data_IF_254203988227
#
_entry.id   IF_254203988227
#
_cell.length_a   1.000
_cell.length_b   1.000
_cell.length_c   1.000
_cell.angle_alpha   90.00
_cell.angle_beta   90.00
_cell.angle_gamma   90.00
#
_symmetry.space_group_name_H-M   'P 1'
#
loop_
_entity.id
_entity.type
_entity.pdbx_description
1 polymer ?
#
# COMPACT_ATOMS: atom_id res chain seq x y z
N UNK A 1 15.09 -5.67 17.70
CA UNK A 1 14.19 -7.05 17.80
C UNK A 1 14.34 -6.54 16.19
N UNK A 2 14.38 -7.83 15.17
CA UNK A 2 14.54 -7.79 13.97
C UNK A 2 12.72 -7.78 13.42
N UNK A 3 12.38 -7.40 12.29
CA UNK A 3 11.08 -6.75 11.74
C UNK A 3 10.45 -8.30 11.90
N UNK A 4 10.58 -9.49 11.12
CA UNK A 4 9.80 -10.28 11.47
C UNK A 4 11.00 -11.67 11.83
N UNK A 5 10.07 -12.89 11.98
CA UNK A 5 10.88 -14.21 12.78
C UNK A 5 10.50 -15.07 11.79
N UNK A 6 11.30 -16.02 11.27
CA UNK A 6 11.00 -17.32 10.79
C UNK A 6 11.12 -18.04 11.29
N UNK A 7 10.37 -19.08 10.99
CA UNK A 7 10.41 -20.48 11.57
C UNK A 7 10.28 -21.54 10.55
N UNK A 8 10.58 -22.71 10.62
CA UNK A 8 9.59 -23.98 9.57
C UNK A 8 8.70 -24.13 10.71
N UNK A 9 8.16 -24.59 9.17
CA UNK A 9 6.47 -25.63 9.07
C UNK A 9 6.00 -26.54 9.40
N UNK A 10 5.59 -27.56 9.90
CA UNK A 10 5.09 -28.77 9.40
C UNK A 10 3.97 -28.29 9.25
N UNK A 11 3.71 -28.93 7.53
CA UNK A 11 2.55 -28.51 6.96
C UNK A 11 1.68 -29.28 6.98
N UNK A 12 1.61 -30.86 7.16
CA UNK A 12 0.99 -32.07 7.23
C UNK A 12 1.11 -32.28 8.54
N UNK A 13 0.43 -31.45 9.36
CA UNK A 13 -0.24 -31.63 10.79
C UNK A 13 -1.12 -33.09 11.65
N UNK A 14 -2.01 -33.72 10.06
CA UNK A 14 -2.19 -34.63 10.27
C UNK A 14 -2.44 -35.90 9.27
N UNK A 15 -0.84 -35.80 8.98
CA UNK A 15 -0.36 -37.25 9.06
C UNK A 15 -1.35 -37.75 7.57
N UNK A 16 -1.70 -37.02 6.28
CA UNK A 16 -2.67 -37.56 5.80
C UNK A 16 -1.53 -37.69 4.40
N UNK A 17 -0.42 -37.10 3.99
CA UNK A 17 0.52 -37.62 3.29
C UNK A 17 1.82 -38.99 3.49
N UNK A 18 2.10 -39.66 2.79
CA UNK A 18 3.13 -40.79 2.77
C UNK A 18 4.50 -40.02 2.85
N UNK A 19 4.34 -38.87 2.63
CA UNK A 19 5.94 -37.96 2.31
C UNK A 19 5.70 -36.49 3.41
N UNK A 20 7.22 -36.24 3.43
CA UNK A 20 7.26 -35.31 4.71
C UNK A 20 7.14 -34.19 3.78
N UNK A 21 5.51 -33.30 4.52
CA UNK A 21 5.26 -31.99 3.77
C UNK A 21 5.88 -30.52 4.71
N UNK A 22 6.54 -29.85 4.36
CA UNK A 22 7.27 -28.66 5.05
C UNK A 22 7.52 -27.33 4.01
N UNK A 23 7.44 -26.64 4.88
CA UNK A 23 7.63 -25.63 4.33
C UNK A 23 8.44 -24.36 5.56
N UNK A 24 8.35 -23.02 5.15
CA UNK A 24 8.84 -21.55 6.11
C UNK A 24 7.22 -20.85 6.57
N UNK A 25 7.78 -20.37 7.70
CA UNK A 25 6.70 -19.47 7.56
C UNK A 25 7.49 -18.36 8.59
N UNK A 26 7.43 -17.00 8.18
CA UNK A 26 7.81 -15.86 8.10
C UNK A 26 6.27 -15.10 8.32
N UNK A 27 6.80 -14.15 9.87
CA UNK A 27 5.29 -13.18 10.68
C UNK A 27 6.01 -12.31 11.15
N UNK A 28 5.71 -11.10 11.36
CA UNK A 28 6.06 -9.92 12.13
C UNK A 28 6.30 -10.37 13.63
N UNK A 29 7.37 -10.17 14.14
CA UNK A 29 7.77 -10.63 15.37
C UNK A 29 7.42 -9.66 16.65
N UNK A 30 6.11 -8.75 16.25
CA UNK A 30 5.73 -7.92 17.14
C UNK A 30 4.25 -7.77 16.63
N UNK A 31 2.89 -8.29 17.21
CA UNK A 31 1.71 -8.23 16.90
C UNK A 31 1.38 -6.65 17.83
N UNK A 32 0.99 -5.59 16.90
CA UNK A 32 0.40 -4.34 16.93
C UNK A 32 -1.05 -4.01 16.31
N UNK A 33 -1.89 -3.85 17.61
CA UNK A 33 -3.55 -3.74 17.73
C UNK A 33 -4.27 -2.88 16.44
N UNK A 34 -3.06 -1.79 16.11
CA UNK A 34 -3.31 -0.59 15.14
C UNK A 34 -3.03 -0.69 13.86
N UNK A 35 -2.43 -2.09 13.26
CA UNK A 35 -1.66 -2.35 12.15
C UNK A 35 -2.14 -3.63 11.53
N UNK A 36 -2.17 -4.13 10.41
CA UNK A 36 -2.36 -5.11 9.79
C UNK A 36 -1.30 -6.23 10.08
N UNK A 37 -1.40 -7.84 10.64
CA UNK A 37 -0.18 -8.44 10.56
C UNK A 37 -0.27 -9.25 9.98
N UNK A 38 1.11 -9.26 9.27
CA UNK A 38 1.37 -9.98 8.03
C UNK A 38 2.03 -11.02 8.82
N UNK A 39 1.47 -12.27 7.91
CA UNK A 39 2.36 -14.14 7.73
C UNK A 39 2.70 -14.26 6.70
N UNK A 40 3.60 -14.47 5.96
CA UNK A 40 3.73 -15.25 4.75
C UNK A 40 4.43 -16.79 4.83
N UNK A 41 3.45 -17.87 4.27
CA UNK A 41 4.25 -19.01 3.95
C UNK A 41 4.81 -19.24 2.93
N UNK A 42 5.87 -19.88 2.65
CA UNK A 42 7.04 -20.18 1.41
C UNK A 42 6.92 -22.10 1.61
N UNK A 43 6.76 -22.97 0.48
CA UNK A 43 6.55 -24.12 0.38
C UNK A 43 6.70 -24.42 -1.24
N UNK A 44 7.86 -25.53 -1.17
CA UNK A 44 8.36 -26.29 -2.23
C UNK A 44 8.04 -27.39 -2.00
N UNK A 45 7.55 -28.28 -1.01
CA UNK A 45 7.98 -29.67 -0.87
C UNK A 45 6.12 -30.02 0.05
N UNK A 46 5.47 -29.35 -0.28
CA UNK A 46 4.33 -29.78 0.24
C UNK A 46 2.93 -29.33 -0.98
N UNK A 47 2.06 -30.70 -1.43
CA UNK A 47 0.82 -30.45 -1.67
C UNK A 47 -0.20 -29.12 -0.97
N UNK A 48 -0.28 -28.71 -2.47
CA UNK A 48 -1.28 -27.24 -2.30
C UNK A 48 -2.62 -27.42 -2.18
N UNK A 49 -3.22 -28.82 -1.68
CA UNK A 49 -4.42 -29.21 -0.83
C UNK A 49 -4.47 -29.08 0.26
N UNK A 50 -3.21 -29.52 0.67
CA UNK A 50 -2.79 -30.02 2.34
C UNK A 50 -2.58 -28.41 2.81
N UNK A 51 -1.55 -27.55 1.70
CA UNK A 51 -1.36 -26.01 2.34
C UNK A 51 -2.74 -25.18 2.34
N UNK A 52 -3.46 -25.77 1.51
CA UNK A 52 -4.65 -25.18 1.70
C UNK A 52 -5.93 -25.21 2.87
N UNK A 53 -5.93 -26.75 3.51
CA UNK A 53 -6.25 -27.11 4.08
C UNK A 53 -6.00 -26.82 5.70
N UNK A 54 -4.79 -26.52 5.43
CA UNK A 54 -3.82 -25.99 6.82
C UNK A 54 -4.23 -24.37 6.51
N UNK A 55 -4.75 -23.62 5.81
CA UNK A 55 -4.58 -22.68 6.12
C UNK A 55 -6.20 -21.95 6.38
N UNK A 56 -7.32 -22.99 5.89
CA UNK A 56 -8.69 -23.14 5.84
C UNK A 56 -8.47 -23.43 8.04
N UNK A 57 -7.92 -23.90 8.52
CA UNK A 57 -7.83 -24.31 9.96
C UNK A 57 -7.32 -23.40 10.42
N UNK A 58 -6.27 -22.26 10.13
CA UNK A 58 -6.03 -20.78 10.56
C UNK A 58 -6.95 -20.17 10.42
N UNK A 59 -7.41 -19.77 9.54
CA UNK A 59 -8.76 -18.92 8.92
C UNK A 59 -9.81 -19.32 9.99
N UNK A 60 -10.08 -20.88 10.35
CA UNK A 60 -11.27 -20.43 11.45
C UNK A 60 -10.99 -20.66 12.33
N UNK A 61 -9.37 -21.06 12.76
CA UNK A 61 -9.47 -20.36 14.28
C UNK A 61 -8.85 -19.39 14.55
N UNK A 62 -8.84 -18.42 13.81
CA UNK A 62 -8.61 -16.94 13.73
C UNK A 62 -9.73 -16.43 14.36
N UNK A 63 -10.83 -16.46 13.48
CA UNK A 63 -12.31 -16.62 13.87
C UNK A 63 -12.65 -16.61 15.24
N UNK A 64 -12.22 -17.86 15.89
CA UNK A 64 -12.38 -18.49 17.55
C UNK A 64 -11.76 -16.84 18.24
N UNK A 65 -10.95 -16.52 17.70
CA UNK A 65 -10.02 -15.50 18.22
C UNK A 65 -10.52 -13.88 18.03
N UNK A 66 -12.10 -13.91 17.32
CA UNK A 66 -11.79 -12.76 17.03
C UNK A 66 -11.15 -12.01 16.00
N UNK A 67 -10.23 -12.63 15.26
CA UNK A 67 -9.19 -12.12 14.52
C UNK A 67 -9.65 -12.30 13.08
N UNK A 68 -9.73 -11.46 11.95
CA UNK A 68 -10.02 -11.77 10.81
C UNK A 68 -8.46 -12.04 9.70
N UNK A 69 -8.82 -13.30 9.42
CA UNK A 69 -7.59 -13.83 8.46
C UNK A 69 -8.03 -13.40 6.77
N UNK A 70 -7.31 -12.65 6.06
CA UNK A 70 -7.45 -12.70 4.60
C UNK A 70 -6.08 -12.73 3.91
N UNK A 71 -6.29 -13.49 2.73
CA UNK A 71 -5.27 -13.58 1.94
C UNK A 71 -5.09 -12.10 1.39
N UNK A 72 -3.38 -11.82 1.10
CA UNK A 72 -3.42 -10.57 0.21
C UNK A 72 -2.18 -10.29 -0.66
N UNK A 73 -2.52 -10.03 -2.23
CA UNK A 73 -1.61 -10.48 -3.10
C UNK A 73 -0.57 -10.19 -2.75
N UNK A 74 0.94 -11.33 -3.02
CA UNK A 74 2.29 -10.17 -2.56
C UNK A 74 2.51 -8.95 -3.47
N UNK A 75 1.55 -8.55 -4.72
CA UNK A 75 1.60 -7.19 -5.30
C UNK A 75 0.17 -6.43 -4.99
N UNK A 76 0.14 -5.58 -3.86
CA UNK A 76 -1.49 -5.07 -3.45
C UNK A 76 -1.63 -4.31 -4.78
N UNK A 77 -0.61 -3.54 -5.70
CA UNK A 77 -0.91 -2.21 -6.31
C UNK A 77 -0.56 -2.75 -7.84
N UNK A 78 0.03 -3.70 -7.50
CA UNK A 78 0.77 -4.06 -9.53
C UNK A 78 1.18 -2.85 -10.06
N UNK A 79 1.86 -1.63 -9.99
CA UNK A 79 1.98 -0.99 -9.97
C UNK A 79 3.39 -0.75 -11.46
N UNK A 80 2.64 -0.07 -12.24
CA UNK A 80 3.65 -0.28 -13.42
C UNK A 80 4.73 -0.04 -13.32
N UNK A 81 5.83 -1.42 -14.59
CA UNK A 81 7.21 -1.39 -14.84
C UNK A 81 8.02 -2.02 -13.67
N UNK A 82 7.40 -2.57 -12.57
CA UNK A 82 7.62 -3.97 -11.82
C UNK A 82 7.63 -4.97 -12.65
N UNK A 83 8.43 -5.82 -12.55
CA UNK A 83 8.87 -7.37 -13.28
C UNK A 83 7.47 -8.38 -13.11
N UNK A 84 6.64 -8.09 -12.05
CA UNK A 84 5.65 -8.93 -12.31
C UNK A 84 4.46 -8.47 -12.18
N UNK A 85 4.47 -6.76 -12.49
CA UNK A 85 3.35 -6.20 -12.69
C UNK A 85 2.22 -6.56 -13.62
N UNK A 86 0.99 -6.96 -13.03
CA UNK A 86 -0.35 -7.07 -13.63
C UNK A 86 -0.89 -5.71 -14.55
N UNK A 87 -0.70 -6.39 -15.95
CA UNK A 87 -1.57 -4.50 -16.17
C UNK A 87 -2.68 -4.92 -16.41
N UNK A 88 -3.76 -5.78 -15.88
CA UNK A 88 -5.29 -5.74 -15.56
C UNK A 88 -5.22 -4.96 -14.30
N UNK A 89 -4.47 -4.79 -13.45
CA UNK A 89 -4.66 -4.49 -12.01
C UNK A 89 -4.24 -3.37 -11.67
N UNK A 90 -4.26 -2.04 -12.54
CA UNK A 90 -3.64 -0.97 -12.32
C UNK A 90 -4.24 -0.34 -11.15
N UNK A 91 -3.70 0.49 -10.52
CA UNK A 91 -4.58 1.21 -9.33
C UNK A 91 -5.39 2.28 -9.67
N UNK A 92 -6.21 2.53 -9.22
CA UNK A 92 -7.74 4.22 -9.36
C UNK A 92 -6.59 4.84 -8.81
N UNK A 93 -6.52 6.29 -9.47
CA UNK A 93 -5.62 7.23 -8.70
C UNK A 93 -7.26 8.02 -8.82
N UNK A 94 -7.14 8.25 -7.17
CA UNK A 94 -8.32 9.35 -6.85
C UNK A 94 -7.69 10.84 -6.16
N UNK A 95 -7.95 11.41 -7.05
CA UNK A 95 -7.34 13.14 -6.74
C UNK A 95 -8.15 13.31 -5.13
N UNK A 96 -7.50 14.56 -4.52
CA UNK A 96 -7.55 15.29 -3.09
C UNK A 96 -7.92 16.33 -3.73
N UNK A 97 -8.76 16.93 -3.71
CA UNK A 97 -9.50 18.53 -4.07
C UNK A 97 -8.85 19.48 -2.70
N UNK A 98 -7.61 20.25 -2.68
CA UNK A 98 -7.26 20.89 -1.81
C UNK A 98 -7.94 22.60 -1.64
N UNK A 99 -8.25 23.03 -2.97
CA UNK A 99 -8.29 24.40 -3.15
C UNK A 99 -9.50 24.29 -2.06
N UNK A 100 -10.71 23.96 -1.70
CA UNK A 100 -11.93 23.83 -0.29
C UNK A 100 -11.12 24.10 1.12
N UNK A 101 -9.96 24.03 0.61
CA UNK A 101 -9.24 23.89 2.01
C UNK A 101 -8.15 24.99 2.09
N UNK A 102 -8.19 25.69 1.51
CA UNK A 102 -6.85 27.05 1.28
C UNK A 102 -7.33 28.30 2.08
N UNK A 103 -8.69 28.40 1.61
CA UNK A 103 -9.19 30.00 2.58
C UNK A 103 -8.70 30.73 2.27
N UNK A 104 -7.86 31.17 0.97
CA UNK A 104 -7.66 32.45 0.82
C UNK A 104 -6.16 32.37 0.97
N UNK A 105 -5.58 31.30 1.65
CA UNK A 105 -4.10 31.25 1.73
C UNK A 105 -3.70 30.51 1.04
N UNK A 106 -2.17 30.87 1.10
CA UNK A 106 -0.98 30.72 -0.34
C UNK A 106 -0.64 29.08 -0.14
N UNK A 107 -0.81 28.25 0.92
CA UNK A 107 -0.89 27.18 1.05
C UNK A 107 -1.33 26.51 2.48
N UNK A 108 -1.79 24.94 2.48
CA UNK A 108 -2.67 24.78 3.45
C UNK A 108 -2.22 24.48 4.30
N UNK A 109 -0.87 24.60 4.89
CA UNK A 109 0.02 24.69 5.93
C UNK A 109 0.62 25.73 6.60
N UNK A 110 0.27 26.86 5.99
CA UNK A 110 0.46 28.45 6.35
C UNK A 110 0.26 28.68 7.68
N UNK A 111 1.39 29.20 8.21
CA UNK A 111 1.85 29.05 9.78
C UNK A 111 2.88 28.13 10.64
N UNK A 112 2.51 26.73 9.43
CA UNK A 112 3.99 26.22 10.24
C UNK A 112 5.42 26.27 9.37
N UNK A 113 6.36 25.84 9.69
CA UNK A 113 8.00 25.61 9.02
C UNK A 113 7.46 24.88 7.68
N UNK A 114 8.32 25.21 6.70
CA UNK A 114 7.73 24.96 5.14
C UNK A 114 8.21 23.41 4.63
N UNK A 115 9.50 23.53 5.71
CA UNK A 115 10.03 21.70 5.34
C UNK A 115 9.46 20.85 5.82
N UNK A 116 8.30 21.50 6.99
CA UNK A 116 7.14 20.03 7.99
C UNK A 116 5.93 19.95 7.10
N UNK A 117 5.50 20.71 6.24
CA UNK A 117 4.46 21.19 5.17
C UNK A 117 4.21 19.50 4.64
N UNK A 118 4.96 18.82 3.92
CA UNK A 118 4.83 17.01 2.88
C UNK A 118 4.50 16.15 4.42
N UNK A 119 5.13 16.20 5.73
CA UNK A 119 4.94 15.33 6.39
C UNK A 119 3.11 15.76 7.42
N UNK A 120 2.36 17.00 7.04
CA UNK A 120 1.65 17.23 7.71
C UNK A 120 0.65 16.88 6.75
N UNK A 121 0.65 17.11 5.31
CA UNK A 121 0.18 16.60 4.54
C UNK A 121 -0.35 15.38 4.26
N UNK A 122 0.82 14.61 4.14
CA UNK A 122 1.04 12.58 4.45
C UNK A 122 0.19 12.74 5.74
N UNK A 123 0.00 12.82 6.98
CA UNK A 123 -0.57 12.95 8.48
C UNK A 123 -2.15 13.12 8.01
N UNK A 124 -2.95 14.14 7.15
CA UNK A 124 -3.94 14.49 7.14
C UNK A 124 -4.39 13.55 5.85
N UNK A 125 -3.71 13.14 4.80
CA UNK A 125 -3.98 11.80 4.18
C UNK A 125 -3.85 10.55 5.12
N UNK A 126 -3.21 10.02 5.77
CA UNK A 126 -3.19 9.07 6.71
C UNK A 126 -4.56 9.19 7.37
N UNK A 127 -4.98 10.74 8.01
CA UNK A 127 -6.21 10.34 9.02
C UNK A 127 -7.73 10.63 7.66
N UNK A 128 -7.35 11.02 6.87
CA UNK A 128 -8.75 10.76 6.13
C UNK A 128 -8.77 8.88 5.48
N UNK A 129 -7.61 8.21 5.19
CA UNK A 129 -7.89 7.06 5.54
C UNK A 129 -8.14 6.38 6.46
N UNK A 130 -7.82 6.42 7.52
CA UNK A 130 -8.50 6.00 8.81
C UNK A 130 -9.61 5.97 9.28
N UNK A 131 -10.27 7.56 8.61
CA UNK A 131 -11.54 7.87 8.97
C UNK A 131 -12.58 6.58 8.07
N UNK A 132 -11.88 6.29 7.10
CA UNK A 132 -12.57 4.99 5.86
C UNK A 132 -12.45 3.73 6.15
N UNK A 133 -11.63 3.80 7.76
CA UNK A 133 -11.47 1.80 8.48
C UNK A 133 -10.40 1.38 7.68
N UNK A 134 -9.30 2.07 6.79
CA UNK A 134 -8.30 1.63 6.62
C UNK A 134 -6.98 1.37 7.70
N UNK A 135 -6.72 0.25 7.73
CA UNK A 135 -5.40 0.57 8.55
C UNK A 135 -4.45 0.15 8.36
N UNK A 136 -2.66 0.95 8.59
CA UNK A 136 -1.73 0.40 7.84
C UNK A 136 -1.28 -1.31 7.82
N UNK A 137 -0.75 -1.59 6.60
CA UNK A 137 -0.11 -2.90 6.05
C UNK A 137 1.07 -2.87 5.52
N UNK A 138 1.96 -3.09 6.83
CA UNK A 138 3.62 -3.48 6.20
C UNK A 138 3.88 -4.67 5.60
N UNK A 139 3.88 -4.82 4.42
CA UNK A 139 4.19 -5.87 3.58
C UNK A 139 5.54 -5.63 2.99
N UNK A 140 6.48 -6.24 3.60
CA UNK A 140 7.59 -6.48 2.60
C UNK A 140 7.51 -7.34 1.14
N UNK A 141 7.62 -6.29 0.22
CA UNK A 141 7.48 -5.96 -1.18
C UNK A 141 8.66 -6.93 -1.93
N UNK A 142 8.69 -8.03 -2.44
CA UNK A 142 9.70 -8.29 -3.29
C UNK A 142 10.27 -8.08 -4.21
N UNK A 143 9.67 -6.75 -5.16
CA UNK A 143 9.30 -6.20 -6.41
C UNK A 143 9.43 -5.12 -5.89
N UNK A 144 9.85 -4.64 -5.25
CA UNK A 144 10.10 -2.58 -5.28
C UNK A 144 11.04 -2.15 -3.84
N UNK A 145 11.25 -1.25 -4.57
CA UNK A 145 12.42 -0.57 -4.02
C UNK A 145 11.54 -0.29 -2.49
N UNK A 146 12.41 -0.69 -0.89
CA UNK A 146 11.77 -0.98 0.66
C UNK A 146 11.02 0.19 1.03
N UNK A 147 10.50 1.09 0.30
CA UNK A 147 9.89 2.39 0.61
C UNK A 147 8.06 2.53 0.19
N UNK A 148 8.21 1.39 -0.55
CA UNK A 148 6.71 1.23 -1.09
C UNK A 148 5.67 0.57 -0.02
N UNK A 149 6.19 0.16 1.15
CA UNK A 149 5.63 -0.91 2.42
C UNK A 149 5.15 -0.01 3.16
N UNK A 150 5.76 1.33 3.27
CA UNK A 150 5.52 2.43 4.44
C UNK A 150 4.18 2.90 4.62
N UNK A 151 3.54 3.18 3.13
CA UNK A 151 2.54 3.96 3.12
C UNK A 151 1.22 3.22 2.33
N UNK A 152 1.32 1.81 2.33
CA UNK A 152 0.57 0.86 2.27
C UNK A 152 -1.07 0.91 3.13
N UNK A 153 -1.83 0.92 3.02
CA UNK A 153 -3.44 0.71 3.49
C UNK A 153 -4.02 -0.66 3.19
N UNK A 154 -4.59 -1.17 4.17
CA UNK A 154 -5.48 -2.36 3.79
C UNK A 154 -6.64 -1.55 4.82
N UNK A 155 -8.37 -2.00 3.99
CA UNK A 155 -9.46 -1.88 4.87
C UNK A 155 -9.44 -2.61 5.55
N UNK A 156 -10.35 -2.37 7.13
CA UNK A 156 -10.95 -3.61 7.92
C UNK A 156 -11.06 -5.00 7.29
N UNK A 157 -11.71 -4.77 5.87
CA UNK A 157 -12.51 -5.82 5.73
C UNK A 157 -11.96 -6.85 4.51
N UNK A 158 -10.86 -6.26 4.70
CA UNK A 158 -9.42 -7.10 3.43
C UNK A 158 -9.52 -6.81 2.00
N UNK A 159 -10.79 -6.60 1.50
CA UNK A 159 -10.92 -6.71 -0.02
C UNK A 159 -10.27 -5.32 -0.82
N UNK A 160 -9.62 -4.22 0.13
CA UNK A 160 -9.48 -2.61 -0.85
C UNK A 160 -8.05 -2.46 0.14
N UNK A 161 -6.96 -1.99 -0.54
CA UNK A 161 -6.29 -1.39 -0.83
C UNK A 161 -5.59 -0.03 -0.70
N UNK A 162 -5.11 0.82 0.06
CA UNK A 162 -4.81 2.41 -0.85
C UNK A 162 -3.27 2.64 -0.48
N UNK A 163 -2.78 2.92 -1.39
CA UNK A 163 -1.30 3.58 -0.97
C UNK A 163 -1.47 5.29 -1.15
N UNK A 164 -0.93 5.90 0.08
CA UNK A 164 -0.40 7.43 -0.19
C UNK A 164 1.05 7.20 -0.82
N UNK A 165 0.68 8.10 -2.07
CA UNK A 165 2.41 8.29 -2.35
C UNK A 165 3.27 9.32 -1.82
N UNK A 166 3.95 8.82 -1.34
CA UNK A 166 4.76 10.16 -0.96
C UNK A 166 5.97 10.22 -1.98
N UNK A 167 5.97 12.01 -1.77
CA UNK A 167 7.05 12.61 -2.42
C UNK A 167 8.07 12.78 -2.03
N UNK A 168 8.63 12.34 -1.06
CA UNK A 168 9.47 12.66 0.24
C UNK A 168 10.89 12.61 -0.34
N UNK A 169 11.41 11.37 -1.15
CA UNK A 169 12.73 10.79 -1.66
C UNK A 169 13.10 11.35 -3.04
N UNK A 170 12.39 11.32 -3.79
CA UNK A 170 12.89 11.67 -5.70
C UNK A 170 13.90 12.68 -5.66
N UNK A 171 13.88 13.52 -4.61
CA UNK A 171 14.89 14.75 -5.17
C UNK A 171 15.97 14.51 -4.52
N UNK A 172 16.46 13.74 -3.54
CA UNK A 172 17.69 13.45 -3.30
C UNK A 172 19.14 12.12 -3.81
N UNK A 173 18.13 11.87 -5.66
CA UNK A 173 18.98 11.66 -6.16
C UNK A 173 19.52 12.36 -7.42
N UNK A 174 18.83 13.49 -7.28
CA UNK A 174 18.63 14.14 -9.01
C UNK A 174 19.85 14.95 -8.37
N UNK A 175 20.53 15.77 -7.72
CA UNK A 175 21.75 16.55 -7.68
C UNK A 175 22.86 15.69 -7.71
N UNK A 176 23.00 14.97 -8.76
CA UNK A 176 24.22 14.59 -9.55
C UNK A 176 24.89 16.29 -10.64
N UNK A 177 25.95 16.50 -10.26
CA UNK A 177 26.79 17.73 -10.74
C UNK A 177 26.56 17.40 -12.35
N UNK A 178 26.34 18.13 -12.77
CA UNK A 178 26.50 18.31 -14.87
C UNK A 178 27.90 18.05 -14.97
N UNK A 179 28.97 17.17 -15.53
CA UNK A 179 30.03 16.71 -15.56
C UNK A 179 30.32 17.82 -17.27
N UNK A 180 31.07 18.75 -16.60
CA UNK A 180 31.63 20.02 -18.10
C UNK A 180 32.70 19.05 -18.85
N UNK A 181 32.29 18.91 -20.23
CA UNK A 181 33.09 18.33 -21.64
C UNK A 181 34.70 18.24 -21.45
N UNK A 182 34.74 16.66 -21.26
CA UNK A 182 35.92 16.39 -21.77
C UNK A 182 36.00 15.51 -22.66
N UNK A 183 36.83 15.43 -23.52
CA UNK A 183 37.61 14.40 -24.97
C UNK A 183 37.80 12.80 -23.95
N UNK A 184 37.78 11.92 -24.85
CA UNK A 184 38.38 10.90 -25.44
C UNK A 184 39.77 10.41 -24.79
N UNK A 185 40.10 9.13 -24.33
CA UNK A 185 40.64 8.16 -24.62
C UNK A 185 40.61 6.98 -23.22
N UNK A 186 40.21 5.88 -23.98
CA UNK A 186 40.86 4.75 -23.87
C UNK A 186 41.09 3.77 -22.30
N UNK A 187 40.31 3.01 -22.07
CA UNK A 187 41.32 1.85 -21.35
C UNK A 187 40.20 0.64 -20.47
N UNK A 188 39.56 -0.06 -20.51
CA UNK A 188 39.61 -1.41 -20.49
C UNK A 188 38.49 -0.98 -18.76
N UNK A 189 37.18 -1.85 -18.77
CA UNK A 189 36.14 -2.92 -18.21
C UNK A 189 35.26 -2.60 -19.28
N UNK A 190 34.29 -3.72 -19.24
CA UNK A 190 32.78 -2.89 -19.71
C UNK A 190 31.73 -2.41 -18.84
N UNK A 191 31.93 -1.45 -18.08
CA UNK A 191 30.52 -1.10 -17.28
C UNK A 191 29.51 -1.09 -18.09
N UNK A 192 28.15 -2.21 -17.58
CA UNK A 192 27.19 -2.42 -18.51
C UNK A 192 26.79 -1.17 -18.46
N UNK A 193 26.09 -0.39 -19.64
CA UNK A 193 25.63 0.66 -19.91
C UNK A 193 23.98 0.00 -18.96
N UNK A 194 23.63 1.61 -18.21
CA UNK A 194 22.38 1.69 -17.74
C UNK A 194 21.41 1.14 -17.96
N UNK A 195 20.64 -0.44 -17.72
CA UNK A 195 20.04 -1.50 -18.40
C UNK A 195 18.67 -0.51 -19.31
N UNK A 196 18.96 -0.73 -20.16
CA UNK A 196 17.93 -0.52 -21.72
C UNK A 196 16.74 -1.03 -20.74
N UNK A 197 15.22 0.04 -20.88
CA UNK A 197 14.06 -0.01 -20.19
C UNK A 197 13.97 -2.20 -21.25
N UNK A 198 13.14 -2.43 -20.47
CA UNK A 198 12.92 -3.98 -20.47
C UNK A 198 12.03 -3.96 -21.28
N UNK A 199 11.87 -4.78 -22.48
CA UNK A 199 11.35 -4.78 -23.92
C UNK A 199 9.60 -4.81 -23.43
N UNK A 200 9.37 -5.04 -22.14
CA UNK A 200 7.95 -4.88 -21.58
C UNK A 200 7.86 -3.51 -21.02
N UNK A 201 8.60 -2.60 -20.84
CA UNK A 201 8.19 -1.65 -20.51
C UNK A 201 8.30 -0.63 -21.73
N UNK A 202 8.74 -0.59 -22.85
CA UNK A 202 8.66 -0.40 -24.20
C UNK A 202 6.72 -0.45 -24.79
N UNK A 203 6.67 -1.87 -24.37
CA UNK A 203 5.39 -2.34 -24.74
C UNK A 203 4.36 -1.53 -24.17
N UNK A 204 4.18 -1.46 -22.77
CA UNK A 204 3.36 -0.66 -21.98
C UNK A 204 3.36 0.36 -22.75
N UNK A 205 4.45 1.40 -22.89
CA UNK A 205 4.34 3.02 -22.69
C UNK A 205 3.86 3.00 -24.14
N UNK A 206 3.77 2.10 -25.78
CA UNK A 206 3.32 1.92 -26.54
C UNK A 206 1.68 1.88 -26.71
N UNK A 207 0.94 1.27 -26.03
CA UNK A 207 -0.39 0.78 -25.92
C UNK A 207 -1.24 2.12 -25.13
N UNK A 208 -0.29 2.43 -24.59
CA UNK A 208 -1.25 3.60 -23.02
C UNK A 208 -0.13 5.44 -23.58
N UNK A 209 -1.43 6.19 -24.32
CA UNK A 209 -0.76 7.37 -25.25
C UNK A 209 0.08 8.40 -24.58
N UNK A 210 1.17 8.08 -24.90
CA UNK A 210 2.75 9.07 -24.83
C UNK A 210 2.27 10.78 -24.01
N UNK A 211 1.08 10.97 -24.67
CA UNK A 211 0.35 12.30 -24.20
C UNK A 211 0.49 12.69 -22.82
N UNK A 212 0.31 11.52 -22.50
CA UNK A 212 0.14 11.32 -20.26
C UNK A 212 1.41 10.86 -19.51
N UNK A 213 2.33 10.95 -20.08
CA UNK A 213 3.81 11.29 -19.62
C UNK A 213 3.37 12.03 -18.23
N UNK A 214 2.71 12.96 -18.40
CA UNK A 214 2.31 14.48 -17.61
C UNK A 214 1.36 13.43 -16.08
N UNK A 215 0.58 12.23 -16.21
CA UNK A 215 -0.22 12.04 -15.42
C UNK A 215 0.67 11.03 -14.59
N UNK A 216 1.32 10.75 -14.93
CA UNK A 216 2.19 9.30 -14.34
C UNK A 216 3.04 9.92 -13.37
N UNK A 217 3.52 11.38 -13.53
CA UNK A 217 4.21 12.05 -12.35
C UNK A 217 3.23 12.37 -11.08
N UNK A 218 3.24 11.40 -10.51
CA UNK A 218 2.63 11.26 -8.66
C UNK A 218 2.92 11.86 -8.24
N UNK A 219 4.16 12.30 -8.48
CA UNK A 219 5.01 13.37 -7.14
C UNK A 219 5.03 14.75 -6.88
N UNK A 220 3.84 15.58 -7.94
CA UNK A 220 3.14 16.49 -7.49
C UNK A 220 1.36 16.38 -7.63
N UNK A 221 0.98 15.35 -7.99
CA UNK A 221 -0.57 15.08 -7.65
C UNK A 221 -0.73 14.37 -6.01
N UNK A 222 -1.34 15.79 -5.23
CA UNK A 222 -2.01 14.98 -3.96
C UNK A 222 -3.38 14.14 -4.33
N UNK A 223 -3.03 13.45 -3.78
CA UNK A 223 -4.17 11.89 -4.16
C UNK A 223 -3.98 10.57 -3.58
N UNK A 224 -4.64 9.47 -3.41
CA UNK A 224 -4.39 8.27 -3.16
C UNK A 224 -4.32 7.03 -4.59
N UNK A 225 -3.49 6.00 -4.37
CA UNK A 225 -3.65 4.76 -5.33
C UNK A 225 -4.71 3.97 -4.66
N UNK A 226 -5.44 3.16 -5.21
CA UNK A 226 -6.74 2.28 -4.82
C UNK A 226 -6.32 1.08 -5.91
N UNK A 227 -6.68 -0.22 -4.75
CA UNK A 227 -6.61 -1.26 -5.68
C UNK A 227 -7.90 -1.73 -4.83
N UNK A 228 -8.24 -3.08 -5.68
CA UNK A 228 -8.88 -4.40 -4.91
C UNK A 228 -7.95 -5.68 -4.52
N UNK A 229 -8.21 -6.17 -3.90
CA UNK A 229 -7.95 -7.57 -3.43
C UNK A 229 -8.95 -8.83 -3.85
N UNK A 230 -7.94 -8.83 -5.14
CA UNK A 230 -8.22 -10.28 -5.85
C UNK A 230 -8.18 -11.64 -5.17
N UNK A 231 -7.62 -11.82 -4.35
CA UNK A 231 -7.24 -12.92 -3.54
C UNK A 231 -8.97 -13.27 -2.62
N UNK A 232 -9.40 -12.52 -2.63
CA UNK A 232 -10.66 -12.93 -1.67
C UNK A 232 -11.60 -13.42 -2.61
N UNK A 233 -11.88 -14.79 -2.62
CA UNK A 233 -12.92 -15.66 -3.27
C UNK A 233 -13.85 -16.15 -1.99
N UNK A 234 -14.99 -15.98 -2.73
CA UNK A 234 -16.58 -16.59 -2.04
C UNK A 234 -15.84 -17.41 -0.66
N UNK A 235 -14.79 -18.26 -1.01
CA UNK A 235 -14.46 -19.28 0.32
C UNK A 235 -14.43 -18.01 1.63
N UNK A 236 -13.75 -17.46 1.33
CA UNK A 236 -13.55 -16.27 2.11
C UNK A 236 -14.46 -15.39 2.91
N UNK A 237 -15.57 -15.38 2.35
CA UNK A 237 -16.38 -14.40 2.63
C UNK A 237 -17.97 -15.16 2.99
N UNK A 238 -17.74 -16.24 3.46
CA UNK A 238 -18.94 -17.42 4.09
C UNK A 238 -19.62 -16.65 5.33
N UNK A 239 -20.45 -17.44 6.25
CA UNK A 239 -21.01 -16.60 7.16
C UNK A 239 -20.62 -16.59 8.32
N UNK A 240 -19.36 -17.43 8.64
CA UNK A 240 -18.50 -16.58 9.77
C UNK A 240 -17.64 -15.84 9.46
N UNK A 241 -17.81 -15.07 8.04
CA UNK A 241 -16.67 -13.68 8.00
C UNK A 241 -17.37 -12.72 7.73
N UNK A 242 -18.57 -11.98 8.14
CA UNK A 242 -19.63 -11.48 7.69
C UNK A 242 -18.72 -10.01 7.42
N UNK A 243 -17.60 -9.56 7.84
CA UNK A 243 -17.09 -8.22 8.22
C UNK A 243 -16.20 -8.18 6.38
N UNK A 244 -16.32 -9.15 5.77
CA UNK A 244 -15.61 -9.44 4.20
C UNK A 244 -16.23 -8.38 3.54
N UNK A 245 -17.46 -7.99 3.54
CA UNK A 245 -18.82 -7.49 3.24
C UNK A 245 -19.11 -8.29 1.74
N UNK A 246 -19.64 -7.18 0.71
CA UNK A 246 -20.53 -8.03 -0.57
C UNK A 246 -19.35 -6.90 -1.47
N UNK A 247 -19.91 -7.07 -2.88
CA UNK A 247 -18.96 -6.61 -3.46
C UNK A 247 -19.57 -5.23 -3.73
N UNK A 248 -21.44 -4.72 -3.23
CA UNK A 248 -21.81 -3.87 -3.43
C UNK A 248 -21.30 -2.44 -2.71
N UNK A 249 -20.92 -2.90 -1.48
CA UNK A 249 -19.75 -2.38 -0.75
C UNK A 249 -19.28 -1.77 -0.69
N UNK A 250 -17.99 -2.85 -1.87
CA UNK A 250 -16.50 -1.99 -1.71
C UNK A 250 -16.94 -1.19 -3.33
N UNK A 251 -17.53 -1.35 -3.97
CA UNK A 251 -17.87 -0.18 -5.11
C UNK A 251 -18.63 1.27 -4.36
N UNK A 252 -19.56 1.24 -3.30
CA UNK A 252 -20.29 2.16 -2.80
C UNK A 252 -19.07 3.11 -1.62
N UNK A 253 -18.48 2.42 -1.47
CA UNK A 253 -17.15 2.69 -0.85
C UNK A 253 -16.19 3.76 -1.68
N UNK A 254 -15.45 2.72 -2.30
CA UNK A 254 -14.98 4.09 -3.71
C UNK A 254 -15.73 5.01 -4.02
N UNK A 255 -16.86 5.02 -4.61
CA UNK A 255 -17.82 6.16 -4.83
C UNK A 255 -17.96 7.34 -3.58
N UNK A 256 -18.05 6.51 -2.30
CA UNK A 256 -18.30 7.59 -1.33
C UNK A 256 -16.64 8.15 -0.76
N UNK A 257 -15.38 7.54 -0.71
CA UNK A 257 -14.02 7.96 -0.92
C UNK A 257 -14.25 9.39 -2.47
N UNK A 258 -14.15 8.79 -3.26
CA UNK A 258 -14.20 10.04 -4.14
C UNK A 258 -15.04 11.11 -3.96
N UNK A 259 -16.18 11.02 -3.65
CA UNK A 259 -17.35 12.15 -3.14
C UNK A 259 -16.39 12.71 -1.82
N UNK A 260 -15.75 12.48 -1.32
CA UNK A 260 -15.39 12.98 -0.03
C UNK A 260 -14.16 14.08 -0.47
N UNK A 261 -13.41 13.15 -1.01
CA UNK A 261 -11.96 13.40 -1.79
C UNK A 261 -12.20 14.62 -2.40
N UNK A 262 -13.60 14.74 -3.29
CA UNK A 262 -13.62 15.89 -3.74
C UNK A 262 -14.41 17.10 -3.95
N UNK A 263 -14.51 16.90 -2.23
CA UNK A 263 -15.25 17.60 -1.35
C UNK A 263 -16.83 17.80 -1.33
N UNK A 264 -17.44 16.54 -2.12
CA UNK A 264 -18.33 16.90 -1.95
C UNK A 264 -19.46 17.00 -0.59
N UNK A 265 -20.58 18.08 -0.60
CA UNK A 265 -21.36 18.40 0.68
C UNK A 265 -20.44 19.36 1.39
N UNK A 266 -19.36 19.52 1.39
CA UNK A 266 -17.64 20.55 2.36
C UNK A 266 -17.98 19.11 3.46
N UNK A 267 -18.24 17.79 3.10
CA UNK A 267 -17.30 16.70 3.72
C UNK A 267 -15.80 16.96 4.55
N UNK A 268 -15.10 17.08 3.07
CA UNK A 268 -13.54 17.12 3.43
C UNK A 268 -13.32 18.93 4.23
N UNK A 269 -13.74 19.92 4.03
CA UNK A 269 -13.47 21.00 4.78
C UNK A 269 -14.28 20.36 5.92
N UNK A 270 -15.53 20.50 6.50
CA UNK A 270 -15.32 20.15 8.01
C UNK A 270 -14.81 19.06 8.59
N UNK A 271 -14.73 18.46 7.71
CA UNK A 271 -13.60 17.14 8.26
C UNK A 271 -11.77 17.84 8.51
N UNK A 272 -11.46 18.82 7.48
CA UNK A 272 -10.09 19.94 8.24
C UNK A 272 -10.77 20.05 9.13
N UNK A 273 -11.82 21.07 9.52
CA UNK A 273 -11.83 21.65 10.53
C UNK A 273 -12.03 20.80 12.07
N UNK A 274 -12.73 19.27 12.06
CA UNK A 274 -12.82 18.67 12.58
C UNK A 274 -11.08 18.27 12.95
N UNK A 275 -10.09 17.99 12.73
CA UNK A 275 -8.29 17.66 12.50
C UNK A 275 -8.29 18.81 13.41
N UNK A 276 -8.54 20.38 13.04
CA UNK A 276 -7.87 21.51 13.96
C UNK A 276 -8.50 22.14 15.38
N UNK A 277 -9.41 21.20 15.23
CA UNK A 277 -10.24 21.30 16.75
C UNK A 277 -9.22 20.42 17.66
N UNK A 278 -9.50 19.16 17.13
CA UNK A 278 -8.64 18.19 17.67
C UNK A 278 -7.48 18.48 18.11
N UNK A 279 -6.61 19.03 16.94
CA UNK A 279 -4.93 19.81 17.75
C UNK A 279 -5.37 20.66 18.49
N UNK A 280 -6.00 21.67 18.60
CA UNK A 280 -6.21 22.64 19.39
C UNK A 280 -6.55 21.94 20.75
N UNK A 281 -7.57 21.03 20.80
CA UNK A 281 -7.66 20.44 21.92
C UNK A 281 -6.56 19.43 22.56
N UNK A 282 -5.60 19.07 22.13
CA UNK A 282 -4.55 18.46 22.33
C UNK A 282 -3.35 19.28 23.10
N UNK A 283 -3.23 20.00 22.37
CA UNK A 283 -1.81 21.24 22.66
C UNK A 283 -2.59 22.23 24.04
N UNK A 284 -4.05 21.91 24.08
CA UNK A 284 -4.14 22.44 25.79
C UNK A 284 -4.22 21.65 26.64
N UNK A 285 -4.15 20.52 26.32
CA UNK A 285 -3.85 19.41 27.53
C UNK A 285 -2.72 19.74 27.98
N UNK A 286 -2.28 20.28 28.74
CA UNK A 286 -1.03 20.90 29.72
C UNK A 286 -1.10 19.23 30.65
N UNK A 287 -0.05 18.64 30.62
CA UNK A 287 -0.23 17.30 31.59
C UNK A 287 0.26 18.27 33.04
N UNK A 288 -0.91 17.81 33.53
CA UNK A 288 -0.72 17.56 35.31
C UNK A 288 0.83 17.38 35.60
#
# INVERSE_FOLDING_TARGET
MPLYKNTHLDIDVNNKSDRIEWGHARYQATFRPDQAYEMCIQWAIASGNIVAELIIGWFRKAQTCRLQMVPIPADPLALPFTEKSDPLRGPIYVPLNEEPLLRGKSALFEGFPEDTWLERLFLFQEAIVGRFGFIKCTVESTSHAADVGDHLYVHVTGNMFILIPTTVKSEQKGLRAKPVNKLVNAGRYPVHPEAAPSPHEGYITRHVDVKNRDCYDTSRRMGFLWSWNHMISKKWKGSQAPAAGDEVFQIRMLRDFKHFCANHEQRLSQFWDQCWEIREKATGIKCC
#
